data_IF_163423885327
#
_entry.id   IF_163423885327
#
_cell.length_a   1.000
_cell.length_b   1.000
_cell.length_c   1.000
_cell.angle_alpha   90.00
_cell.angle_beta   90.00
_cell.angle_gamma   90.00
#
_symmetry.space_group_name_H-M   'P 1'
#
loop_
_entity.id
_entity.type
_entity.pdbx_description
1 polymer ?
#
# COMPACT_ATOMS: atom_id res chain seq x y z
N UNK A 1 18.19 14.56 -9.11
CA UNK A 1 16.20 14.22 -9.36
C UNK A 1 16.56 12.61 -9.42
N UNK A 2 16.09 11.49 -8.72
CA UNK A 2 15.88 10.65 -8.97
C UNK A 2 14.73 10.19 -10.73
N UNK A 3 15.37 9.00 -11.59
CA UNK A 3 14.83 8.72 -12.48
C UNK A 3 13.07 8.40 -12.40
N UNK A 4 12.41 8.40 -13.36
CA UNK A 4 10.74 8.13 -13.16
C UNK A 4 11.04 6.46 -13.27
N UNK A 5 12.02 5.92 -14.19
CA UNK A 5 12.06 4.91 -14.45
C UNK A 5 13.30 3.95 -13.34
N UNK A 6 13.88 4.83 -12.37
CA UNK A 6 14.44 4.39 -11.15
C UNK A 6 14.11 4.11 -10.26
N UNK A 7 12.96 5.45 -10.03
CA UNK A 7 11.79 5.03 -8.69
C UNK A 7 11.04 3.69 -9.19
N UNK A 8 10.54 3.35 -10.27
CA UNK A 8 9.85 2.29 -10.31
C UNK A 8 11.17 0.86 -10.06
N UNK A 9 11.48 0.75 -10.42
CA UNK A 9 12.75 -0.15 -10.25
C UNK A 9 12.75 -0.25 -8.72
N UNK A 10 13.36 0.54 -8.00
CA UNK A 10 13.29 1.01 -6.49
C UNK A 10 11.79 0.27 -6.44
N UNK A 11 10.87 0.15 -6.05
CA UNK A 11 9.77 0.25 -6.03
C UNK A 11 9.60 -1.58 -6.36
N UNK A 12 9.97 -1.72 -7.74
CA UNK A 12 9.57 -3.51 -7.80
C UNK A 12 11.17 -3.86 -7.13
N UNK A 13 12.17 -3.41 -6.28
CA UNK A 13 13.02 -4.43 -5.61
C UNK A 13 12.21 -4.42 -4.38
N UNK A 14 11.47 -3.40 -3.88
CA UNK A 14 11.17 -3.55 -2.13
C UNK A 14 9.87 -4.36 -2.58
N UNK A 15 9.18 -4.69 -3.49
CA UNK A 15 7.88 -5.22 -3.96
C UNK A 15 8.50 -6.79 -3.69
N UNK A 16 9.47 -6.80 -4.48
CA UNK A 16 9.69 -8.54 -4.48
C UNK A 16 10.62 -9.12 -3.52
N UNK A 17 11.40 -7.99 -2.39
CA UNK A 17 11.40 -8.69 -1.22
C UNK A 17 10.25 -8.93 -0.11
N UNK A 18 9.34 -7.56 -0.03
CA UNK A 18 8.27 -8.28 0.41
C UNK A 18 7.70 -9.17 0.51
N UNK A 19 7.34 -9.26 -0.86
CA UNK A 19 6.25 -10.59 -1.45
C UNK A 19 7.17 -12.39 -1.05
N UNK A 20 8.54 -11.93 -1.68
CA UNK A 20 9.38 -13.38 -0.97
C UNK A 20 9.21 -13.51 0.15
N UNK A 21 9.52 -12.57 1.38
CA UNK A 21 9.46 -12.91 2.63
C UNK A 21 7.86 -13.28 3.10
N UNK A 22 7.16 -12.34 3.00
CA UNK A 22 5.81 -12.50 3.64
C UNK A 22 5.04 -13.67 3.03
N UNK A 23 5.10 -13.81 1.67
CA UNK A 23 4.27 -15.05 1.71
C UNK A 23 4.22 -16.18 1.73
N UNK A 24 5.41 -16.39 2.83
CA UNK A 24 5.73 -17.56 3.59
C UNK A 24 6.06 -17.34 4.70
N UNK A 25 5.24 -16.37 5.54
CA UNK A 25 5.12 -15.80 7.13
C UNK A 25 4.85 -17.18 7.91
N UNK A 26 4.56 -18.34 7.55
CA UNK A 26 4.48 -19.24 8.68
C UNK A 26 5.60 -19.69 9.62
N UNK A 27 5.91 -19.79 10.55
CA UNK A 27 6.76 -19.98 11.52
C UNK A 27 7.66 -18.52 11.83
N UNK A 28 7.22 -17.21 11.73
CA UNK A 28 7.67 -16.39 11.83
C UNK A 28 6.42 -15.27 11.77
N UNK A 29 5.77 -15.10 11.29
CA UNK A 29 3.67 -14.72 12.21
C UNK A 29 3.35 -15.55 12.61
N UNK A 30 2.50 -14.48 14.00
CA UNK A 30 1.13 -15.97 13.93
C UNK A 30 0.10 -16.30 13.12
N UNK A 31 -0.01 -17.66 13.49
CA UNK A 31 -0.97 -18.63 13.14
C UNK A 31 -1.93 -17.83 11.71
N UNK A 32 -2.48 -16.95 12.46
CA UNK A 32 -3.76 -16.20 11.52
C UNK A 32 -3.19 -15.44 11.12
N UNK A 33 -2.11 -13.85 11.16
CA UNK A 33 -1.37 -13.29 9.90
C UNK A 33 -0.75 -14.45 9.33
N UNK A 34 -0.47 -15.18 9.53
CA UNK A 34 0.54 -16.34 8.23
C UNK A 34 -0.29 -17.16 7.47
N UNK A 35 -1.32 -17.29 8.01
CA UNK A 35 -2.67 -17.66 6.97
C UNK A 35 -3.46 -16.82 5.90
N UNK A 36 -3.40 -15.74 6.37
CA UNK A 36 -4.12 -14.39 5.83
C UNK A 36 -3.22 -13.99 4.51
N UNK A 37 -1.90 -13.83 4.92
CA UNK A 37 -0.47 -13.51 4.27
C UNK A 37 -0.22 -14.62 3.21
N UNK A 38 -0.71 -15.96 3.63
CA UNK A 38 -0.25 -17.27 2.43
C UNK A 38 -1.64 -16.92 1.12
N UNK A 39 -3.04 -16.64 2.12
CA UNK A 39 -4.17 -16.52 1.30
C UNK A 39 -4.02 -15.38 -0.01
N UNK A 40 -3.42 -14.26 0.68
CA UNK A 40 -3.07 -13.32 0.00
C UNK A 40 -2.00 -13.11 -1.29
N UNK A 41 -2.13 -12.59 -2.70
CA UNK A 41 -1.81 -12.56 -3.83
C UNK A 41 -0.67 -11.90 -4.19
N UNK A 42 0.43 -12.34 -3.04
CA UNK A 42 1.82 -11.31 -2.72
C UNK A 42 2.50 -11.46 -3.69
N UNK A 43 2.47 -12.48 -4.44
CA UNK A 43 3.59 -12.93 -5.69
C UNK A 43 3.09 -11.97 -6.85
N UNK A 44 2.21 -11.49 -6.88
CA UNK A 44 1.58 -10.50 -8.29
C UNK A 44 2.04 -9.22 -7.80
N UNK A 45 2.47 -8.56 -6.43
CA UNK A 45 2.62 -7.05 -6.26
C UNK A 45 4.12 -6.64 -7.53
N UNK A 46 4.67 -7.56 -7.26
CA UNK A 46 6.15 -7.04 -8.19
C UNK A 46 6.09 -6.57 -9.65
N UNK A 47 4.84 -7.72 -10.21
CA UNK A 47 4.50 -7.74 -11.77
C UNK A 47 3.73 -6.53 -11.68
N UNK A 48 2.43 -6.01 -10.70
CA UNK A 48 2.12 -5.10 -11.07
C UNK A 48 2.68 -3.65 -11.02
N UNK A 49 3.57 -3.53 -9.98
CA UNK A 49 4.95 -2.56 -9.36
C UNK A 49 5.94 -2.60 -11.12
N UNK A 50 5.97 -3.43 -11.43
CA UNK A 50 6.85 -3.06 -12.93
C UNK A 50 5.75 -2.60 -14.05
N UNK A 51 4.40 -3.15 -14.00
CA UNK A 51 3.60 -2.50 -14.91
C UNK A 51 3.21 -0.91 -14.80
N UNK A 52 3.95 0.04 -13.87
CA UNK A 52 3.76 1.02 -13.95
C UNK A 52 4.99 1.40 -14.92
N UNK A 53 5.74 0.68 -15.70
CA UNK A 53 6.45 1.13 -17.13
C UNK A 53 6.10 1.64 -18.12
N UNK A 54 4.95 1.08 -18.50
CA UNK A 54 3.48 1.22 -19.39
C UNK A 54 3.15 3.18 -19.16
N UNK A 55 3.00 3.62 -17.82
CA UNK A 55 2.55 4.58 -17.49
C UNK A 55 3.84 6.42 -17.38
N UNK A 56 4.90 6.09 -18.66
CA UNK A 56 5.95 7.14 -18.55
C UNK A 56 5.39 8.39 -19.20
N UNK A 57 5.94 9.56 -18.20
CA UNK A 57 5.70 10.76 -18.56
C UNK A 57 5.86 11.72 -20.05
N UNK A 58 7.29 10.90 -20.01
CA UNK A 58 7.74 11.62 -21.65
C UNK A 58 6.40 11.60 -23.01
N UNK A 59 5.24 10.69 -22.74
CA UNK A 59 4.61 11.21 -23.59
C UNK A 59 2.78 11.92 -22.76
N UNK A 60 2.58 12.63 -23.35
CA UNK A 60 0.90 13.21 -23.17
C UNK A 60 0.39 12.25 -22.62
N UNK A 61 -0.33 11.58 -21.91
CA UNK A 61 -1.12 10.42 -21.37
C UNK A 61 -2.65 10.66 -21.64
N UNK A 62 -3.66 9.90 -22.22
CA UNK A 62 -4.99 9.92 -22.75
C UNK A 62 -5.39 10.00 -21.03
N UNK A 63 -6.42 10.29 -21.07
CA UNK A 63 -7.29 10.65 -19.83
C UNK A 63 -7.71 8.86 -19.29
N UNK A 64 -8.01 7.95 -20.42
CA UNK A 64 -7.89 6.42 -20.16
C UNK A 64 -6.80 6.03 -19.49
N UNK A 65 -5.96 6.31 -20.23
CA UNK A 65 -4.19 5.71 -19.91
C UNK A 65 -4.10 6.09 -18.36
N UNK A 66 -4.42 8.02 -18.16
CA UNK A 66 -4.18 8.11 -16.92
C UNK A 66 -4.97 7.73 -15.79
N UNK A 67 -6.24 6.90 -15.92
CA UNK A 67 -7.27 6.72 -15.03
C UNK A 67 -6.77 5.12 -14.88
N UNK A 68 -5.96 4.55 -15.94
CA UNK A 68 -5.50 3.26 -15.40
C UNK A 68 -4.24 3.56 -14.83
N UNK A 69 -3.46 4.18 -15.33
CA UNK A 69 -2.13 4.78 -14.47
C UNK A 69 -2.48 4.53 -12.76
N UNK A 70 -3.52 5.80 -12.53
CA UNK A 70 -4.03 5.59 -11.04
C UNK A 70 -4.67 4.82 -10.83
N UNK A 71 -5.58 3.90 -11.17
CA UNK A 71 -5.64 2.46 -10.77
C UNK A 71 -4.91 1.63 -10.93
N UNK A 72 -3.19 1.25 -11.43
CA UNK A 72 -2.66 0.76 -11.33
C UNK A 72 -1.58 1.03 -9.39
N UNK A 73 -1.18 2.14 -9.51
CA UNK A 73 -0.57 2.87 -8.54
C UNK A 73 -1.32 2.70 -7.57
N UNK A 74 -2.43 3.05 -7.39
CA UNK A 74 -3.79 2.77 -5.86
C UNK A 74 -3.75 1.54 -5.84
N UNK A 75 -3.64 0.69 -6.67
CA UNK A 75 -3.65 -0.76 -6.37
C UNK A 75 -2.66 -1.22 -5.11
N UNK A 76 -1.12 -1.13 -5.75
CA UNK A 76 -0.13 -0.91 -4.88
C UNK A 76 -0.12 -0.40 -3.65
N UNK A 77 -0.76 0.73 -3.64
CA UNK A 77 -0.94 1.26 -2.69
C UNK A 77 -2.02 0.85 -1.29
N UNK A 78 -2.93 0.31 -1.60
CA UNK A 78 -3.96 -0.46 -0.98
C UNK A 78 -3.62 -2.04 -0.61
N UNK A 79 -2.45 -2.10 -1.26
CA UNK A 79 -2.13 -3.60 -1.34
C UNK A 79 -1.47 -3.85 -0.26
N UNK A 80 -0.37 -2.86 -0.60
CA UNK A 80 1.18 -2.31 1.07
C UNK A 80 0.36 -2.02 2.16
N UNK A 81 -1.33 -0.87 2.17
CA UNK A 81 -1.23 -0.76 3.25
C UNK A 81 -2.11 -1.87 4.22
N UNK A 82 -2.78 -2.85 2.86
CA UNK A 82 -3.18 -3.57 3.73
C UNK A 82 -2.08 -5.24 4.23
N UNK A 83 -0.97 -5.21 3.55
CA UNK A 83 0.16 -6.17 4.21
C UNK A 83 0.09 -5.71 5.33
N UNK A 84 0.64 -4.14 5.92
CA UNK A 84 0.68 -3.50 7.03
C UNK A 84 -0.28 -4.46 8.00
N UNK A 85 -1.15 -3.97 7.46
CA UNK A 85 -2.45 -4.38 8.47
C UNK A 85 -2.16 -6.24 8.83
N UNK A 86 -1.92 -6.60 8.05
CA UNK A 86 -1.91 -8.49 8.08
C UNK A 86 -0.85 -8.68 8.72
N UNK A 87 -0.04 -8.32 8.53
CA UNK A 87 1.31 -8.19 9.49
C UNK A 87 1.06 -8.17 11.11
N UNK A 88 0.06 -6.53 11.27
CA UNK A 88 -0.29 -6.78 12.95
C UNK A 88 -1.86 -7.39 12.87
N UNK A 89 -1.81 -8.17 12.46
CA UNK A 89 -3.78 -8.92 12.74
C UNK A 89 -3.67 -8.69 14.01
N UNK A 90 -3.00 -9.49 15.06
CA UNK A 90 -3.60 -9.75 16.06
C UNK A 90 -4.09 -8.41 16.41
N UNK A 91 -3.00 -7.19 16.52
CA UNK A 91 -2.90 -6.05 16.69
C UNK A 91 -4.18 -5.09 16.66
N UNK A 92 -4.65 -5.32 15.48
CA UNK A 92 -5.84 -4.20 14.60
C UNK A 92 -7.22 -5.11 15.24
N UNK A 93 -7.52 -6.51 15.45
CA UNK A 93 -7.96 -7.58 15.50
C UNK A 93 -8.45 -7.13 17.34
N UNK A 94 -7.30 -7.03 17.87
CA UNK A 94 -7.67 -6.14 19.30
C UNK A 94 -8.26 -4.75 19.59
N UNK A 95 -7.68 -3.77 18.57
CA UNK A 95 -8.03 -2.49 18.74
C UNK A 95 -10.09 -2.62 18.32
N UNK A 96 -10.70 -2.85 19.26
CA UNK A 96 -11.78 -2.58 18.89
C UNK A 96 -12.51 -1.43 19.27
N UNK A 97 -11.77 -0.44 19.99
CA UNK A 97 -12.52 1.15 19.67
C UNK A 97 -12.14 1.46 18.88
N UNK A 98 -10.87 1.55 17.82
CA UNK A 98 -10.86 2.57 16.64
C UNK A 98 -11.53 1.48 15.63
N UNK A 99 -11.92 0.75 15.54
CA UNK A 99 -12.25 -0.05 14.85
C UNK A 99 -13.71 -0.26 14.59
N UNK A 100 -14.47 -0.16 15.83
CA UNK A 100 -15.94 0.26 16.12
C UNK A 100 -16.11 1.82 15.92
N UNK A 101 -15.40 2.74 15.63
CA UNK A 101 -15.52 4.21 15.39
C UNK A 101 -15.50 4.26 13.80
N UNK A 102 -14.86 3.21 13.23
CA UNK A 102 -14.72 3.15 11.67
C UNK A 102 -16.19 2.73 11.09
N UNK A 103 -16.99 1.83 11.69
CA UNK A 103 -17.85 1.20 11.07
C UNK A 103 -17.46 -0.17 10.83
N UNK A 104 -16.18 -0.49 10.70
CA UNK A 104 -15.39 -1.77 10.44
C UNK A 104 -15.97 -3.22 11.29
N UNK A 105 -16.93 -3.43 11.73
CA UNK A 105 -17.61 -5.08 12.60
C UNK A 105 -18.59 -5.30 11.70
N UNK A 106 -18.90 -6.25 11.84
CA UNK A 106 -19.66 -7.39 10.72
C UNK A 106 -21.28 -6.93 12.05
N UNK A 107 -22.04 -6.60 11.02
CA UNK A 107 -23.58 -6.45 11.39
C UNK A 107 -24.65 -7.53 11.79
N UNK A 108 -24.26 -7.97 10.74
CA UNK A 108 -25.44 -9.37 10.16
C UNK A 108 -24.33 -10.52 9.94
N UNK A 109 -25.38 -11.58 9.93
CA UNK A 109 -24.55 -13.27 9.67
C UNK A 109 -24.05 -13.94 11.25
N UNK A 110 -23.14 -14.77 10.55
CA UNK A 110 -22.87 -15.57 11.03
C UNK A 110 -21.62 -15.31 12.07
N UNK A 111 -20.83 -14.04 12.19
CA UNK A 111 -19.60 -13.44 11.92
C UNK A 111 -20.51 -11.79 13.06
N UNK A 112 -21.55 -12.10 13.49
CA UNK A 112 -22.11 -10.25 13.75
C UNK A 112 -21.26 -10.16 15.18
N UNK A 113 -20.61 -9.16 15.49
CA UNK A 113 -20.07 -8.12 16.32
C UNK A 113 -18.75 -8.56 16.46
N UNK A 114 -18.22 -9.18 15.70
CA UNK A 114 -16.71 -9.22 14.78
C UNK A 114 -16.29 -8.25 14.35
N UNK A 115 -14.80 -7.55 14.19
CA UNK A 115 -14.20 -7.17 13.70
C UNK A 115 -13.60 -8.03 12.17
N UNK A 116 -14.22 -6.69 10.83
CA UNK A 116 -13.39 -6.60 9.57
C UNK A 116 -12.39 -7.12 9.82
N UNK A 117 -12.08 -8.12 9.04
CA UNK A 117 -10.39 -8.73 8.96
C UNK A 117 -9.54 -7.11 7.82
N UNK A 118 -8.52 -7.23 7.44
CA UNK A 118 -7.87 -6.11 6.41
C UNK A 118 -7.99 -6.50 5.39
N UNK A 119 -8.76 -8.40 4.83
CA UNK A 119 -9.20 -8.45 3.65
C UNK A 119 -10.93 -7.90 3.14
N UNK A 120 -11.30 -7.72 4.20
CA UNK A 120 -12.57 -6.79 4.06
C UNK A 120 -13.23 -5.53 4.60
N UNK A 121 -12.42 -4.91 4.71
CA UNK A 121 -12.04 -3.43 5.14
C UNK A 121 -11.43 -2.31 3.79
N UNK A 122 -12.51 -1.92 3.41
CA UNK A 122 -12.18 -0.57 2.73
C UNK A 122 -11.36 -0.02 2.21
N UNK A 123 -10.56 0.69 1.07
CA UNK A 123 -9.27 1.78 0.87
C UNK A 123 -9.82 2.55 2.02
N UNK A 124 -10.73 3.27 2.35
CA UNK A 124 -11.06 4.57 3.07
C UNK A 124 -11.03 4.51 4.47
N UNK A 125 -11.52 2.90 4.79
CA UNK A 125 -11.40 2.56 6.20
C UNK A 125 -9.77 2.11 6.96
N UNK A 126 -9.47 1.97 6.03
CA UNK A 126 -7.70 1.58 6.10
C UNK A 126 -7.06 2.93 6.62
N UNK A 127 -7.44 3.98 5.67
CA UNK A 127 -7.01 5.13 5.61
C UNK A 127 -7.47 6.18 6.73
N UNK A 128 -8.28 5.74 7.22
CA UNK A 128 -9.05 6.39 8.37
C UNK A 128 -8.58 5.90 9.68
N UNK A 129 -8.07 4.39 9.36
CA UNK A 129 -7.46 3.87 11.09
C UNK A 129 -6.18 3.81 10.63
N UNK A 130 -5.06 4.23 9.96
CA UNK A 130 -4.13 4.50 9.78
C UNK A 130 -3.64 5.94 10.14
N UNK A 131 -4.73 6.92 9.98
CA UNK A 131 -4.81 8.49 10.59
C UNK A 131 -4.92 8.33 12.12
N UNK A 132 -6.21 7.56 12.57
CA UNK A 132 -6.25 7.18 13.91
C UNK A 132 -5.16 6.72 15.15
N UNK A 133 -4.22 6.30 14.05
CA UNK A 133 -3.58 5.11 14.80
C UNK A 133 -2.17 5.75 15.04
N UNK A 134 -1.62 7.13 14.01
CA UNK A 134 -0.52 8.00 13.78
C UNK A 134 0.37 6.92 13.24
N UNK A 135 0.34 6.16 12.29
CA UNK A 135 0.99 5.26 11.88
C UNK A 135 1.29 5.46 10.75
N UNK A 136 1.40 6.57 9.82
CA UNK A 136 1.89 7.30 8.80
C UNK A 136 1.68 8.98 8.99
N UNK A 137 2.77 9.27 8.69
CA UNK A 137 3.40 10.79 8.96
C UNK A 137 2.00 11.86 8.06
N UNK A 138 2.08 12.41 8.38
CA UNK A 138 0.72 14.01 7.64
C UNK A 138 1.32 13.67 6.03
N UNK A 139 2.78 14.01 5.59
CA UNK A 139 2.77 13.59 4.16
C UNK A 139 2.37 12.42 3.26
N UNK A 140 2.74 11.12 4.05
CA UNK A 140 2.45 10.05 3.71
C UNK A 140 1.13 9.68 3.43
N UNK A 141 -0.04 10.00 4.61
CA UNK A 141 -1.16 10.30 4.82
C UNK A 141 -2.08 10.99 3.95
N UNK A 142 -1.32 12.05 3.45
CA UNK A 142 -1.77 12.98 2.37
C UNK A 142 -1.89 12.09 0.56
N UNK A 143 -0.47 11.69 0.46
CA UNK A 143 -0.49 11.11 -0.47
C UNK A 143 -1.54 10.05 -0.43
N UNK A 144 -1.37 9.24 0.26
CA UNK A 144 -2.33 7.80 0.54
C UNK A 144 -4.27 8.65 -0.22
N UNK A 145 -4.37 9.87 0.64
CA UNK A 145 -5.37 10.07 0.54
C UNK A 145 -5.86 10.21 -1.01
N UNK A 146 -4.72 11.48 -1.61
CA UNK A 146 -4.87 11.95 -2.86
C UNK A 146 -4.69 10.41 -3.92
N UNK A 147 -3.51 9.84 -3.42
CA UNK A 147 -3.64 8.63 -4.66
C UNK A 147 -5.13 7.48 -4.17
N UNK A 148 -5.75 7.77 -3.56
CA UNK A 148 -6.96 7.06 -3.33
C UNK A 148 -8.34 7.87 -4.48
N UNK A 149 -8.39 9.38 -4.24
CA UNK A 149 -9.08 10.51 -4.61
C UNK A 149 -8.70 9.70 -6.17
N UNK A 150 -7.84 9.92 -6.59
CA UNK A 150 -7.51 9.68 -8.20
C UNK A 150 -8.22 8.28 -8.71
N UNK A 151 -7.33 7.06 -8.19
CA UNK A 151 -7.72 5.81 -8.18
C UNK A 151 -9.35 5.78 -8.77
N UNK A 152 -10.33 6.05 -7.29
CA UNK A 152 -11.69 6.31 -7.83
C UNK A 152 -12.16 7.25 -8.80
N UNK A 153 -11.26 7.89 -9.77
CA UNK A 153 -11.98 8.37 -11.07
C UNK A 153 -12.28 6.84 -11.95
N UNK A 154 -12.03 5.90 -11.77
CA UNK A 154 -12.23 4.95 -12.83
C UNK A 154 -13.68 5.02 -12.68
N UNK A 155 -14.44 5.09 -11.59
CA UNK A 155 -15.68 5.08 -11.52
C UNK A 155 -16.02 6.26 -12.55
N UNK A 156 -16.78 5.86 -13.77
CA UNK A 156 -16.85 6.94 -14.59
C UNK A 156 -18.18 8.02 -13.98
N UNK A 157 -19.42 7.19 -13.02
CA UNK A 157 -19.95 8.42 -12.33
C UNK A 157 -19.77 9.29 -11.30
N UNK A 158 -18.09 9.34 -10.84
CA UNK A 158 -17.79 9.94 -10.29
C UNK A 158 -17.09 11.33 -11.14
N UNK A 159 -17.42 12.46 -10.94
CA UNK A 159 -17.15 13.12 -11.65
C UNK A 159 -15.60 14.03 -11.08
N UNK A 160 -14.91 13.18 -11.21
CA UNK A 160 -13.44 13.39 -10.28
C UNK A 160 -12.33 13.72 -11.48
N UNK A 161 -11.53 14.85 -10.71
CA UNK A 161 -10.40 15.44 -11.35
C UNK A 161 -9.15 14.09 -11.60
N UNK A 162 -8.75 13.62 -12.52
CA UNK A 162 -7.94 12.67 -12.97
C UNK A 162 -6.27 13.06 -13.30
N UNK A 163 -6.14 14.91 -12.74
CA UNK A 163 -5.16 15.17 -12.71
C UNK A 163 -4.48 15.29 -14.12
N UNK A 164 -2.82 15.32 -13.89
CA UNK A 164 -1.94 15.17 -15.28
C UNK A 164 -0.72 14.04 -14.84
N UNK A 165 0.14 13.57 -15.92
CA UNK A 165 0.91 13.25 -15.90
C UNK A 165 2.24 13.05 -15.11
N UNK A 166 2.45 14.78 -14.87
CA UNK A 166 3.33 14.83 -14.48
C UNK A 166 3.10 15.08 -12.54
N UNK A 167 1.73 15.45 -12.34
CA UNK A 167 0.90 14.91 -11.04
C UNK A 167 1.00 13.49 -10.66
N UNK A 168 1.27 12.56 -11.29
CA UNK A 168 1.17 11.08 -11.79
C UNK A 168 2.76 10.91 -11.23
N UNK A 169 2.96 10.94 -12.48
CA UNK A 169 4.82 10.71 -11.61
C UNK A 169 5.65 11.39 -10.04
N UNK A 170 4.71 12.72 -9.58
CA UNK A 170 5.34 12.94 -8.88
C UNK A 170 4.48 11.80 -7.86
N UNK A 171 3.33 11.35 -7.94
CA UNK A 171 2.99 10.46 -6.48
C UNK A 171 3.62 9.29 -7.08
N UNK A 172 4.24 8.61 -7.77
CA UNK A 172 5.63 7.55 -8.08
C UNK A 172 6.45 7.60 -7.22
N UNK A 173 6.35 8.71 -6.97
CA UNK A 173 7.85 9.29 -5.89
C UNK A 173 7.51 9.33 -4.37
N UNK A 174 5.84 10.02 -4.11
CA UNK A 174 5.57 9.92 -2.67
C UNK A 174 5.29 8.11 -2.53
N UNK A 175 4.81 7.12 -3.51
CA UNK A 175 4.74 5.95 -3.11
C UNK A 175 5.57 5.14 -2.76
N UNK A 176 6.96 5.39 -3.85
CA UNK A 176 8.40 4.94 -3.57
C UNK A 176 8.41 5.34 -1.87
N UNK A 177 8.43 6.05 -1.57
CA UNK A 177 8.84 6.66 -0.43
C UNK A 177 7.95 5.82 0.73
N UNK A 178 6.39 5.91 0.70
CA UNK A 178 5.32 5.28 1.31
C UNK A 178 5.95 3.80 1.70
N UNK A 179 6.15 3.24 0.14
CA UNK A 179 6.60 1.81 0.37
C UNK A 179 8.14 1.41 1.43
N UNK A 180 8.88 2.11 1.32
CA UNK A 180 9.93 2.09 2.22
C UNK A 180 9.71 2.23 3.61
N UNK A 181 9.00 3.28 3.74
CA UNK A 181 8.28 3.06 5.36
C UNK A 181 7.58 2.03 5.71
N UNK A 182 6.49 1.78 4.92
CA UNK A 182 6.00 0.49 5.57
C UNK A 182 6.90 -0.62 5.36
N UNK A 183 7.88 -1.36 4.83
CA UNK A 183 8.67 -1.56 4.65
C UNK A 183 9.41 -2.03 5.80
N UNK A 184 10.33 -1.04 6.10
CA UNK A 184 11.14 -0.84 7.25
C UNK A 184 10.22 -1.21 9.04
N UNK A 185 9.02 -0.91 8.32
CA UNK A 185 8.21 -1.15 9.99
C UNK A 185 7.67 -2.36 9.92
N UNK A 186 7.60 -3.23 9.07
CA UNK A 186 7.18 -4.75 9.35
C UNK A 186 8.06 -5.21 10.41
N UNK A 187 8.37 -6.40 11.26
CA UNK A 187 8.64 -7.01 12.49
C UNK A 187 9.28 -7.97 11.70
N UNK A 188 10.81 -8.35 11.31
CA UNK A 188 11.78 -9.35 10.58
C UNK A 188 12.00 -9.61 11.89
N UNK A 189 12.59 -11.26 11.78
CA UNK A 189 13.51 -12.06 12.28
C UNK A 189 15.11 -11.22 13.19
N UNK A 190 15.81 -11.42 13.74
CA UNK A 190 16.72 -10.89 14.44
C UNK A 190 17.70 -10.75 13.21
N UNK A 191 18.51 -9.97 12.89
CA UNK A 191 19.36 -10.20 11.57
C UNK A 191 19.00 -10.75 10.59
N UNK A 192 17.46 -10.26 10.06
CA UNK A 192 17.19 -10.86 8.86
C UNK A 192 17.39 -9.56 7.97
N UNK A 193 18.18 -9.32 6.91
CA UNK A 193 17.96 -8.49 5.68
C UNK A 193 18.31 -8.97 4.49
N UNK A 194 17.11 -8.18 3.27
CA UNK A 194 16.98 -8.53 2.45
C UNK A 194 17.50 -7.18 1.60
N UNK A 195 17.43 -6.96 0.21
CA UNK A 195 17.83 -5.96 -0.56
C UNK A 195 17.54 -4.67 -0.61
N UNK A 196 16.26 -5.05 -0.34
CA UNK A 196 14.63 -4.09 -0.38
C UNK A 196 15.07 -3.07 1.47
N UNK A 197 15.50 -3.76 2.22
CA UNK A 197 15.63 -3.11 3.31
C UNK A 197 16.98 -2.18 2.93
N UNK A 198 18.22 -2.49 2.97
CA UNK A 198 19.58 -1.75 2.46
C UNK A 198 18.73 -0.22 1.57
N UNK A 199 17.90 -0.57 0.10
CA UNK A 199 17.63 0.54 -0.43
C UNK A 199 16.34 0.96 0.23
N UNK A 200 15.57 0.49 1.04
CA UNK A 200 14.53 1.72 1.93
C UNK A 200 14.89 2.33 2.62
N UNK A 201 15.91 2.35 3.15
CA UNK A 201 17.08 3.23 4.31
C UNK A 201 17.53 4.07 3.37
N UNK A 202 17.99 3.75 2.32
CA UNK A 202 18.51 4.95 1.37
C UNK A 202 18.04 5.53 0.61
N UNK A 203 16.58 5.78 0.40
CA UNK A 203 15.14 6.16 0.27
C UNK A 203 14.61 6.92 1.19
N UNK A 204 14.74 6.90 2.57
CA UNK A 204 14.32 7.44 3.80
C UNK A 204 15.74 8.28 3.91
N UNK A 205 16.27 8.39 3.38
CA UNK A 205 17.90 9.09 3.66
C UNK A 205 17.87 9.98 2.31
N UNK A 206 17.22 10.14 1.70
CA UNK A 206 16.95 11.04 0.72
C UNK A 206 16.50 12.49 1.14
N UNK A 207 16.81 13.71 0.91
CA UNK A 207 16.20 14.63 1.33
C UNK A 207 14.77 15.14 0.67
N UNK A 208 13.80 14.98 1.66
CA UNK A 208 12.32 15.12 1.28
C UNK A 208 12.49 16.12 0.12
N UNK A 209 11.82 16.02 -0.87
CA UNK A 209 11.97 17.10 -2.12
C UNK A 209 9.94 17.80 -1.89
#
# INVERSE_FOLDING_TARGET
MHSYSAAIDDIVRIQIGLSNFWKNAHGWAPDGAAAMLASARLELMPSLAAALYKWTPETTMTDGELILAWANLGSLMESSLRLFLAVYLEDFLADHETVKSLDAMHKKGEKTGTIHDPTEISLEKMRQYFTKKDLLSPKDLAAVAFIQGQRNAIHSFSKKDIGSAEIFSHHIFQFRRLIAVIGLRLPYPDGFEFEGHVLARKILAEPVT
#
